data_IF_904581377058
#
_entry.id   IF_904581377058
#
_cell.length_a   1.000
_cell.length_b   1.000
_cell.length_c   1.000
_cell.angle_alpha   90.00
_cell.angle_beta   90.00
_cell.angle_gamma   90.00
#
_symmetry.space_group_name_H-M   'P 1'
#
loop_
_entity.id
_entity.type
_entity.pdbx_description
1 polymer ?
#
# COMPACT_ATOMS: atom_id res chain seq x y z
N UNK A 1 -5.87 13.47 -11.79
CA UNK A 1 -7.55 12.62 -11.88
C UNK A 1 -6.79 11.93 -10.25
N UNK A 2 -7.42 12.44 -9.11
CA UNK A 2 -7.60 11.68 -8.26
C UNK A 2 -8.36 9.86 -8.24
N UNK A 3 -7.39 8.91 -7.85
CA UNK A 3 -7.84 7.64 -7.76
C UNK A 3 -7.92 7.47 -6.45
N UNK A 4 -9.35 6.50 -6.03
CA UNK A 4 -9.29 5.64 -5.22
C UNK A 4 -9.47 4.24 -5.18
N UNK A 5 -8.34 3.47 -4.50
CA UNK A 5 -8.18 2.23 -4.11
C UNK A 5 -9.26 1.70 -3.18
N UNK A 6 -9.65 0.50 -2.99
CA UNK A 6 -9.64 -0.23 -1.50
C UNK A 6 -9.51 -1.88 -1.79
N UNK A 7 -8.75 -2.02 -0.36
CA UNK A 7 -8.03 -3.61 -0.37
C UNK A 7 -8.47 -3.66 0.95
N UNK A 8 -8.82 -5.42 0.71
CA UNK A 8 -9.02 -5.89 2.39
C UNK A 8 -7.78 -6.84 2.66
N UNK A 9 -7.02 -6.90 3.54
CA UNK A 9 -6.22 -8.01 3.83
C UNK A 9 -6.59 -8.49 5.24
N UNK A 10 -5.56 -9.56 5.35
CA UNK A 10 -5.72 -10.15 6.55
C UNK A 10 -4.19 -10.71 6.66
N UNK A 11 -3.78 -9.79 8.12
CA UNK A 11 -2.59 -9.39 8.75
C UNK A 11 -2.42 -10.84 9.97
N UNK A 12 -0.97 -11.26 9.41
CA UNK A 12 -0.47 -12.52 10.06
C UNK A 12 -0.50 -11.49 11.75
N UNK A 13 -0.39 -12.44 13.14
CA UNK A 13 -0.74 -12.26 14.00
C UNK A 13 0.38 -11.52 14.42
N UNK A 14 0.40 -10.43 15.52
CA UNK A 14 1.79 -9.27 15.75
C UNK A 14 1.93 -8.98 14.62
N UNK A 15 1.50 -8.78 13.41
CA UNK A 15 1.92 -7.57 12.49
C UNK A 15 1.76 -6.50 12.20
N UNK A 16 2.79 -5.67 11.78
CA UNK A 16 2.50 -3.93 11.76
C UNK A 16 1.38 -3.96 10.88
N UNK A 17 0.19 -3.50 11.58
CA UNK A 17 -0.66 -2.56 10.47
C UNK A 17 -0.41 -1.46 9.64
N UNK A 18 0.69 -0.79 9.63
CA UNK A 18 1.09 0.26 8.64
C UNK A 18 1.80 -0.47 7.64
N UNK A 19 2.26 -1.62 7.58
CA UNK A 19 3.35 -2.55 6.75
C UNK A 19 2.00 -2.61 5.65
N UNK A 20 1.28 -2.63 5.25
CA UNK A 20 0.53 -2.49 3.69
C UNK A 20 0.93 -1.38 3.09
N UNK A 21 0.48 -0.16 3.99
CA UNK A 21 1.05 1.10 3.35
C UNK A 21 2.16 1.35 3.00
N UNK A 22 3.24 1.18 4.28
CA UNK A 22 4.45 0.96 3.59
C UNK A 22 4.81 -0.13 2.40
N UNK A 23 4.53 -0.69 1.65
CA UNK A 23 5.01 -1.58 0.55
C UNK A 23 4.20 -0.67 -0.52
N UNK A 24 3.14 0.19 -0.47
CA UNK A 24 2.32 1.22 -1.29
C UNK A 24 3.68 1.80 -1.67
N UNK A 25 3.91 2.26 -0.92
CA UNK A 25 4.81 3.66 -0.60
C UNK A 25 6.05 3.14 -1.10
N UNK A 26 6.78 2.06 -1.22
CA UNK A 26 7.37 1.77 -1.84
C UNK A 26 7.79 1.49 -2.80
N UNK A 27 6.47 0.52 -3.56
CA UNK A 27 5.93 0.58 -4.70
C UNK A 27 5.90 2.19 -5.80
N UNK A 28 5.23 3.15 -5.23
CA UNK A 28 4.65 3.60 -5.63
C UNK A 28 5.85 5.16 -5.99
N UNK A 29 6.46 5.27 -5.00
CA UNK A 29 8.29 6.38 -4.64
C UNK A 29 9.41 5.53 -4.60
N UNK A 30 9.67 4.14 -4.95
CA UNK A 30 10.63 3.50 -4.90
C UNK A 30 11.72 3.81 -3.57
N UNK A 31 11.44 4.38 -2.53
CA UNK A 31 11.54 4.86 -1.12
C UNK A 31 10.18 5.02 -0.38
N UNK A 32 10.95 4.67 1.30
CA UNK A 32 9.49 5.34 2.44
C UNK A 32 10.36 6.44 2.31
N UNK A 33 11.00 7.71 1.64
CA UNK A 33 11.38 9.02 1.73
C UNK A 33 12.30 9.47 0.73
N UNK A 34 11.83 10.72 0.07
CA UNK A 34 12.34 11.20 -0.95
C UNK A 34 12.13 12.65 -0.54
N UNK A 35 12.97 13.69 -1.14
CA UNK A 35 13.15 15.11 -0.96
C UNK A 35 12.11 15.80 -2.32
N UNK A 36 11.44 16.57 -2.34
CA UNK A 36 10.42 17.52 -3.21
C UNK A 36 8.95 16.74 -3.22
N UNK A 37 8.61 16.81 -3.70
CA UNK A 37 6.71 16.38 -4.23
C UNK A 37 7.26 14.93 -5.12
N UNK A 38 6.08 13.73 -4.49
CA UNK A 38 5.95 12.71 -4.67
C UNK A 38 5.41 12.86 -6.41
N UNK A 39 6.12 11.55 -7.59
CA UNK A 39 4.93 11.39 -8.27
C UNK A 39 4.15 11.67 -8.44
N UNK A 40 3.20 10.63 -7.66
CA UNK A 40 2.01 10.41 -7.60
C UNK A 40 1.53 10.90 -5.76
N UNK A 41 1.36 11.63 -5.81
CA UNK A 41 1.33 12.28 -4.08
C UNK A 41 -0.29 11.19 -4.10
N UNK A 42 0.19 10.55 -2.62
CA UNK A 42 -0.99 9.50 -2.09
C UNK A 42 -0.77 9.23 -0.72
N UNK A 43 -1.81 9.01 -0.30
CA UNK A 43 -2.74 8.59 1.08
C UNK A 43 -3.28 7.70 1.56
N UNK A 44 -2.38 6.87 2.15
CA UNK A 44 -2.86 5.25 2.92
C UNK A 44 -3.34 5.58 4.04
N UNK A 45 -4.51 5.40 4.28
CA UNK A 45 -5.23 5.08 5.41
C UNK A 45 -5.49 3.12 5.57
N UNK A 46 -5.50 2.84 7.03
CA UNK A 46 -5.60 1.29 7.64
C UNK A 46 -6.48 1.51 8.48
N UNK A 47 -7.54 0.89 8.45
CA UNK A 47 -8.45 0.52 9.48
C UNK A 47 -8.84 -1.01 9.38
N UNK A 48 -8.89 -1.58 10.57
CA UNK A 48 -9.32 -2.60 11.18
C UNK A 48 -10.99 -3.24 11.16
N UNK A 49 -11.65 -3.58 10.27
CA UNK A 49 -12.78 -3.78 10.20
C UNK A 49 -13.34 -5.48 10.04
N UNK A 50 -14.13 -6.19 10.84
CA UNK A 50 -14.78 -7.87 10.59
C UNK A 50 -13.22 -9.08 10.32
N UNK A 51 -12.48 -8.66 11.19
CA UNK A 51 -11.14 -9.74 11.36
C UNK A 51 -10.34 -9.59 10.40
N UNK A 52 -10.65 -8.33 9.27
CA UNK A 52 -9.38 -7.63 8.64
C UNK A 52 -9.06 -6.06 8.37
N UNK A 53 -7.63 -6.10 7.84
CA UNK A 53 -7.40 -4.66 7.74
C UNK A 53 -7.94 -4.25 6.57
N UNK A 54 -8.80 -3.12 6.44
CA UNK A 54 -9.21 -2.52 5.39
C UNK A 54 -7.88 -1.28 4.85
N UNK A 55 -7.39 -1.69 3.77
CA UNK A 55 -6.28 -0.54 2.89
C UNK A 55 -6.92 0.49 2.00
N UNK A 56 -7.24 1.59 2.36
CA UNK A 56 -7.95 3.15 1.52
C UNK A 56 -6.98 3.85 1.00
N UNK A 57 -6.56 3.84 -0.04
CA UNK A 57 -5.37 4.42 -0.69
C UNK A 57 -6.19 5.74 -1.45
N UNK A 58 -5.83 6.99 -1.69
CA UNK A 58 -6.03 7.78 -2.91
C UNK A 58 -4.50 8.52 -3.36
N UNK A 59 -4.75 8.78 -4.65
CA UNK A 59 -3.62 8.50 -5.54
C UNK A 59 -4.21 10.11 -6.39
N UNK A 60 -3.35 10.86 -6.83
CA UNK A 60 -3.27 12.33 -7.48
C UNK A 60 -2.12 11.52 -8.65
N UNK A 61 -2.87 11.29 -10.11
CA UNK A 61 -2.23 10.70 -11.10
C UNK A 61 -3.13 11.26 -12.37
N UNK A 62 -2.22 11.69 -13.31
CA UNK A 62 -2.59 11.96 -14.97
C UNK A 62 -3.37 10.68 -15.19
N UNK A 63 -4.29 10.55 -15.93
CA UNK A 63 -5.27 9.36 -16.25
C UNK A 63 -4.73 8.39 -16.72
N UNK A 64 -3.53 8.38 -18.04
CA UNK A 64 -2.58 7.59 -18.26
C UNK A 64 -1.97 6.64 -17.65
N UNK A 65 -1.74 7.38 -16.24
CA UNK A 65 -0.59 6.55 -15.15
C UNK A 65 -1.97 5.62 -14.40
N UNK A 66 -3.26 5.94 -14.35
CA UNK A 66 -3.70 5.51 -13.46
C UNK A 66 -3.70 3.38 -13.40
N UNK A 67 -3.57 2.87 -15.10
CA UNK A 67 -3.33 2.03 -14.96
C UNK A 67 -2.19 1.06 -14.69
N UNK A 68 -1.10 2.00 -14.56
CA UNK A 68 0.28 1.21 -13.84
C UNK A 68 0.43 1.81 -12.09
N UNK A 69 -0.79 3.08 -11.66
CA UNK A 69 -0.85 2.82 -10.09
C UNK A 69 -1.51 1.90 -10.03
N UNK A 70 -2.85 1.01 -10.06
CA UNK A 70 -3.47 -0.15 -10.08
C UNK A 70 -2.58 -1.15 -9.98
N UNK A 71 -1.72 -1.37 -11.19
CA UNK A 71 -0.76 -2.66 -11.40
C UNK A 71 0.14 -1.98 -10.25
N UNK A 72 0.62 -1.55 -9.89
CA UNK A 72 1.76 -1.18 -8.63
C UNK A 72 1.57 -1.53 -7.46
N UNK A 73 -0.34 -1.17 -7.41
CA UNK A 73 -0.73 -1.44 -6.24
C UNK A 73 -1.27 -2.69 -5.55
N UNK A 74 -1.58 -3.45 -6.65
CA UNK A 74 -2.16 -4.76 -6.81
C UNK A 74 -0.80 -5.62 -6.42
N UNK A 75 0.05 -5.23 -7.10
CA UNK A 75 1.32 -6.15 -6.88
C UNK A 75 1.80 -6.03 -5.92
N UNK A 76 1.81 -4.89 -4.80
CA UNK A 76 2.55 -4.64 -3.54
C UNK A 76 1.79 -5.50 -2.79
N UNK A 77 0.73 -5.10 -2.91
CA UNK A 77 -0.48 -6.19 -1.88
C UNK A 77 -0.66 -7.43 -2.03
N UNK A 78 -0.59 -7.97 -3.47
CA UNK A 78 -0.61 -9.40 -3.49
C UNK A 78 0.91 -10.03 -3.38
N UNK A 79 2.16 -9.15 -3.11
CA UNK A 79 3.47 -9.95 -3.07
C UNK A 79 3.23 -10.49 -1.47
N UNK A 80 2.03 -9.59 -0.24
CA UNK A 80 2.39 -10.22 1.08
C UNK A 80 2.76 -10.13 2.33
N UNK A 81 4.05 -9.34 1.63
CA UNK A 81 4.85 -8.94 2.67
C UNK A 81 5.69 -7.77 2.29
N UNK A 82 6.47 -6.92 3.91
CA UNK A 82 6.81 -6.42 3.44
C UNK A 82 8.55 -6.85 4.44
N UNK A 83 8.85 -6.45 4.33
CA UNK A 83 10.99 -6.01 5.34
C UNK A 83 10.64 -4.42 5.67
N UNK A 84 10.64 -3.93 6.79
CA UNK A 84 11.67 -2.78 7.11
C UNK A 84 12.56 -2.33 7.13
N UNK A 85 13.51 -1.46 7.17
CA UNK A 85 14.82 -0.95 7.04
C UNK A 85 15.27 -1.94 8.32
N UNK A 86 14.76 -2.09 9.18
CA UNK A 86 15.31 -3.36 10.60
C UNK A 86 15.47 -4.38 10.23
N UNK A 87 14.80 -4.87 9.15
CA UNK A 87 14.78 -6.49 8.88
C UNK A 87 14.00 -7.35 9.40
N UNK A 88 12.65 -6.43 10.20
CA UNK A 88 11.28 -6.83 10.47
C UNK A 88 10.42 -7.19 9.34
N UNK A 89 10.26 -8.34 9.54
CA UNK A 89 9.34 -8.89 8.48
C UNK A 89 7.85 -9.12 8.87
N UNK A 90 6.82 -8.43 8.60
CA UNK A 90 5.10 -8.43 8.55
C UNK A 90 4.75 -9.06 7.54
N UNK A 91 4.15 -10.26 6.90
CA UNK A 91 3.45 -10.91 6.10
C UNK A 91 1.72 -10.55 6.33
N UNK A 92 1.13 -10.56 5.20
CA UNK A 92 -0.24 -10.61 5.37
C UNK A 92 -1.21 -11.56 3.80
N UNK A 93 -2.64 -11.68 4.10
CA UNK A 93 -2.77 -12.53 2.11
C UNK A 93 -3.94 -11.31 2.19
N UNK A 94 -3.88 -10.98 0.42
CA UNK A 94 -4.89 -10.11 0.21
C UNK A 94 -6.23 -10.99 -0.04
N UNK A 95 -7.37 -10.51 0.19
CA UNK A 95 -8.65 -11.14 0.54
C UNK A 95 -9.03 -10.33 -0.45
N UNK A 96 -9.85 -11.38 -1.36
CA UNK A 96 -10.53 -11.16 -2.83
C UNK A 96 -11.79 -10.59 -2.52
#
# INVERSE_FOLDING_TARGET
>A
MELRLVHRIRLDAAGDTRAPGGAITVALCGTWSHDGDCRWPHQTRVVERGGALVVDLSVTCPPEDEPEVRRLVQAALAGGVLEDPDGRRTTWELVR
#
